data_IF_829461825303
#
_entry.id   IF_829461825303
#
_cell.length_a   1.000
_cell.length_b   1.000
_cell.length_c   1.000
_cell.angle_alpha   90.00
_cell.angle_beta   90.00
_cell.angle_gamma   90.00
#
_symmetry.space_group_name_H-M   'P 1'
#
loop_
_entity.id
_entity.type
_entity.pdbx_description
1 polymer ?
#
# COMPACT_ATOMS: atom_id res chain seq x y z
N UNK A 1 10.52 -2.30 -3.15
CA UNK A 1 9.48 -2.75 -1.72
C UNK A 1 9.77 -1.84 -0.63
N UNK A 2 8.71 -1.98 0.52
CA UNK A 2 8.86 -1.00 1.89
C UNK A 2 9.81 -1.96 2.31
N UNK A 3 9.89 -1.20 3.71
CA UNK A 3 10.49 -1.80 5.01
C UNK A 3 9.74 -2.79 5.78
N UNK A 4 10.57 -3.63 6.80
CA UNK A 4 9.81 -4.34 7.64
C UNK A 4 8.73 -3.76 8.28
N UNK A 5 7.34 -3.87 8.89
CA UNK A 5 6.56 -3.31 9.39
C UNK A 5 5.37 -2.33 9.05
N UNK A 6 5.87 -2.05 7.58
CA UNK A 6 5.43 -1.49 6.04
C UNK A 6 3.78 -2.01 6.29
N UNK A 7 2.79 -1.39 6.61
CA UNK A 7 1.76 -2.20 6.16
C UNK A 7 1.43 -2.57 4.66
N UNK A 8 2.00 -1.47 3.23
CA UNK A 8 1.85 -1.54 2.38
C UNK A 8 3.28 -3.00 2.11
N UNK A 9 4.24 -3.46 2.75
CA UNK A 9 4.69 -4.43 2.32
C UNK A 9 3.81 -5.77 2.75
N UNK A 10 3.29 -5.82 3.69
CA UNK A 10 2.71 -6.71 4.30
C UNK A 10 1.51 -7.16 3.69
N UNK A 11 1.05 -6.31 3.20
CA UNK A 11 -0.43 -6.54 2.29
C UNK A 11 0.85 -7.15 0.73
N UNK A 12 1.37 -6.72 0.28
CA UNK A 12 2.32 -7.21 -1.01
C UNK A 12 2.70 -8.80 -0.30
N UNK A 13 3.27 -8.99 0.41
CA UNK A 13 3.69 -9.73 0.96
C UNK A 13 2.72 -11.04 1.26
N UNK A 14 1.55 -10.76 1.91
CA UNK A 14 0.50 -11.57 2.08
C UNK A 14 -0.46 -12.52 0.85
N UNK A 15 -0.35 -11.21 -0.50
CA UNK A 15 -0.69 -11.57 -1.67
C UNK A 15 -0.29 -12.26 -2.52
N UNK A 16 1.29 -12.17 -2.42
CA UNK A 16 1.88 -13.40 -2.95
C UNK A 16 2.13 -14.72 -2.84
N UNK A 17 2.20 -14.77 -0.92
CA UNK A 17 1.95 -15.74 -0.36
C UNK A 17 0.40 -16.73 -0.29
N UNK A 18 -0.48 -15.71 -0.81
CA UNK A 18 -1.57 -16.24 -0.80
C UNK A 18 -1.61 -17.42 -2.65
N UNK A 19 -0.74 -16.74 -3.42
CA UNK A 19 -0.65 -17.25 -4.57
C UNK A 19 0.62 -18.19 -4.58
N UNK A 20 1.02 -18.85 -3.12
CA UNK A 20 2.41 -19.86 -3.32
C UNK A 20 3.37 -19.25 -3.58
N UNK A 21 3.74 -17.64 -3.89
CA UNK A 21 5.04 -16.56 -4.40
C UNK A 21 5.42 -16.25 -2.95
N UNK A 22 6.57 -15.88 -3.24
CA UNK A 22 7.58 -15.07 -2.26
C UNK A 22 8.15 -13.75 -3.11
N UNK A 23 8.09 -12.88 -2.73
CA UNK A 23 9.32 -11.39 -3.05
C UNK A 23 10.66 -12.07 -3.44
N UNK A 24 11.18 -13.00 -2.80
CA UNK A 24 12.22 -13.97 -3.05
C UNK A 24 12.42 -14.46 -4.42
N UNK A 25 11.14 -14.81 -4.83
CA UNK A 25 11.31 -14.96 -6.73
C UNK A 25 11.88 -13.93 -7.59
N UNK A 26 11.90 -13.10 -7.01
CA UNK A 26 12.17 -11.67 -7.80
C UNK A 26 13.65 -11.94 -8.07
N UNK A 27 14.44 -11.76 -9.17
CA UNK A 27 15.86 -11.68 -9.22
C UNK A 27 16.58 -10.47 -8.56
N UNK A 28 15.91 -9.58 -8.09
CA UNK A 28 16.29 -7.94 -7.21
C UNK A 28 15.61 -7.62 -6.45
N UNK A 29 15.79 -7.37 -5.52
CA UNK A 29 15.14 -6.21 -4.64
C UNK A 29 15.35 -5.19 -3.68
N UNK A 30 14.96 -4.22 -3.70
CA UNK A 30 15.60 -3.05 -2.96
C UNK A 30 14.72 -2.51 -2.01
N UNK A 31 15.03 -2.18 -0.46
CA UNK A 31 14.22 -1.98 0.64
C UNK A 31 14.50 -0.86 0.69
N UNK A 32 13.65 0.12 0.69
CA UNK A 32 13.15 1.75 0.69
C UNK A 32 12.34 1.91 1.75
N UNK A 33 12.42 3.04 2.86
CA UNK A 33 11.55 3.18 3.18
C UNK A 33 10.54 4.38 2.67
N UNK A 34 11.24 5.18 2.19
CA UNK A 34 10.80 7.18 1.34
C UNK A 34 9.93 6.15 0.08
N UNK A 35 9.08 6.59 -0.08
CA UNK A 35 7.45 6.24 -1.21
C UNK A 35 8.27 7.50 -2.00
N UNK A 36 8.22 8.62 -1.36
CA UNK A 36 9.22 9.91 -2.78
C UNK A 36 10.32 9.23 -3.17
N UNK A 37 11.51 8.31 -2.67
CA UNK A 37 12.41 7.52 -3.61
C UNK A 37 12.24 6.71 -3.90
N UNK A 38 11.21 5.98 -3.53
CA UNK A 38 10.29 4.69 -4.71
C UNK A 38 10.12 5.46 -6.01
N UNK A 39 9.20 6.37 -6.16
CA UNK A 39 8.47 6.75 -6.89
C UNK A 39 9.53 7.29 -8.05
N UNK A 40 10.46 7.75 -7.01
CA UNK A 40 11.34 8.25 -8.52
C UNK A 40 12.93 7.61 -8.94
N UNK A 41 12.85 6.28 -8.23
CA UNK A 41 13.48 5.13 -9.27
C UNK A 41 13.01 4.51 -9.95
N UNK A 42 11.56 4.70 -9.87
CA UNK A 42 10.67 3.44 -10.56
C UNK A 42 10.38 4.81 -11.85
N UNK A 43 9.91 5.98 -11.52
CA UNK A 43 10.73 7.00 -12.71
C UNK A 43 12.16 6.99 -14.13
N UNK A 44 13.04 6.38 -13.29
CA UNK A 44 14.04 6.34 -14.09
C UNK A 44 14.28 5.03 -14.66
N UNK A 45 13.15 4.28 -14.82
CA UNK A 45 12.92 2.98 -14.98
C UNK A 45 14.06 1.75 -14.06
N UNK A 46 14.30 1.93 -13.33
CA UNK A 46 14.97 1.24 -12.01
C UNK A 46 14.24 -0.09 -11.59
N UNK A 47 13.00 -0.29 -11.87
CA UNK A 47 12.01 -1.23 -11.40
C UNK A 47 11.01 -1.41 -11.60
N UNK A 48 9.97 -1.75 -10.75
CA UNK A 48 8.33 -1.46 -10.05
C UNK A 48 8.24 -1.93 -8.64
N UNK A 49 7.33 -0.64 -8.84
CA UNK A 49 7.29 -0.94 -7.42
C UNK A 49 5.33 -0.87 -6.58
N UNK A 50 4.89 -1.63 -5.54
CA UNK A 50 3.88 -1.74 -4.98
C UNK A 50 3.43 -0.72 -4.13
N UNK A 51 2.16 -0.16 -4.10
CA UNK A 51 1.87 1.24 -3.29
C UNK A 51 0.16 1.16 -3.14
N UNK A 52 -0.16 2.32 -2.49
CA UNK A 52 -1.38 1.88 -2.39
C UNK A 52 -2.26 2.68 -3.16
N UNK A 53 -3.52 2.73 -3.82
CA UNK A 53 -4.31 3.74 -4.91
C UNK A 53 -4.12 5.04 -4.64
N UNK A 54 -4.52 5.26 -3.26
CA UNK A 54 -4.56 6.61 -2.68
C UNK A 54 -3.30 7.58 -2.80
N UNK A 55 -2.22 6.56 -3.12
CA UNK A 55 -0.98 7.36 -3.18
C UNK A 55 -0.90 7.98 -4.45
N UNK A 56 -0.75 9.61 -4.43
CA UNK A 56 -0.69 10.60 -5.65
C UNK A 56 1.08 10.25 -6.54
N UNK A 57 0.78 9.93 -7.46
CA UNK A 57 1.85 9.75 -8.72
C UNK A 57 2.43 10.88 -8.42
N UNK A 58 3.87 11.54 -8.14
CA UNK A 58 4.11 12.47 -8.37
C UNK A 58 4.68 13.25 -9.93
N UNK A 59 4.94 12.20 -10.59
CA UNK A 59 5.11 12.30 -11.75
C UNK A 59 4.11 11.59 -13.02
N UNK A 60 4.17 12.47 -14.29
CA UNK A 60 2.47 11.41 -15.53
C UNK A 60 3.84 10.30 -16.10
N UNK A 61 5.05 10.36 -15.74
CA UNK A 61 5.91 9.11 -16.22
C UNK A 61 5.49 8.24 -15.80
N UNK A 62 5.04 7.94 -14.84
CA UNK A 62 4.50 6.66 -13.69
C UNK A 62 3.13 5.78 -14.62
N UNK A 63 3.07 4.48 -15.06
CA UNK A 63 1.97 3.89 -15.27
C UNK A 63 2.03 3.28 -14.30
N UNK A 64 0.58 2.76 -13.71
CA UNK A 64 0.31 1.59 -13.06
C UNK A 64 0.11 0.25 -13.89
N UNK A 65 -0.20 -0.53 -13.12
CA UNK A 65 -0.93 -2.03 -14.21
C UNK A 65 -1.57 -2.56 -12.72
N UNK A 66 -2.35 -3.20 -13.35
CA UNK A 66 -2.99 -4.24 -12.16
C UNK A 66 -2.90 -5.61 -12.22
N UNK A 67 -2.48 -6.02 -11.74
CA UNK A 67 -2.85 -8.02 -11.75
C UNK A 67 -4.07 -8.27 -12.42
N UNK A 68 -4.03 -9.27 -13.18
CA UNK A 68 -5.25 -9.62 -13.66
C UNK A 68 -6.20 -11.03 -12.03
N UNK A 69 -7.69 -10.41 -11.87
CA UNK A 69 -8.23 -11.57 -10.70
C UNK A 69 -7.25 -10.86 -9.87
N UNK A 70 -6.46 -9.65 -9.59
CA UNK A 70 -6.16 -8.92 -8.16
C UNK A 70 -7.27 -8.35 -7.35
N UNK A 71 -8.10 -8.97 -6.46
CA UNK A 71 -8.92 -8.17 -5.52
C UNK A 71 -8.03 -8.18 -4.02
N UNK A 72 -6.86 -7.06 -4.04
CA UNK A 72 -5.89 -6.97 -3.21
C UNK A 72 -7.01 -5.90 -2.23
N UNK A 73 -7.72 -6.16 -1.08
CA UNK A 73 -8.42 -5.19 -0.12
C UNK A 73 -8.04 -5.22 1.11
N UNK A 74 -7.64 -4.81 2.00
CA UNK A 74 -6.79 -5.38 3.33
C UNK A 74 -7.74 -4.20 4.33
N UNK A 75 -8.02 -4.98 5.39
CA UNK A 75 -9.27 -4.04 6.01
C UNK A 75 -8.07 -3.17 7.13
N UNK A 76 -9.09 -1.75 6.66
CA UNK A 76 -8.12 -0.52 8.05
C UNK A 76 -8.57 -0.49 9.57
N UNK A 77 -7.68 -1.46 10.41
CA UNK A 77 -7.80 -1.78 11.69
C UNK A 77 -7.36 -0.16 12.04
N UNK A 78 -8.32 0.22 13.53
CA UNK A 78 -8.08 1.36 14.35
C UNK A 78 -8.14 0.53 15.97
N UNK A 79 -6.45 1.28 16.47
CA UNK A 79 -5.82 0.41 17.39
C UNK A 79 -5.96 1.69 18.55
N UNK A 80 -6.47 1.63 19.63
CA UNK A 80 -6.63 2.20 20.53
C UNK A 80 -6.76 1.85 21.99
N UNK A 81 -6.28 2.46 22.93
CA UNK A 81 -6.76 2.10 24.30
C UNK A 81 -8.15 2.33 25.17
N UNK A 82 -8.20 0.38 25.34
CA UNK A 82 -9.76 0.90 26.48
C UNK A 82 -9.57 2.20 27.25
N UNK A 83 -10.83 2.77 27.19
CA UNK A 83 -11.26 3.91 28.03
C UNK A 83 -10.87 4.83 27.65
N UNK A 84 -10.13 5.22 26.16
CA UNK A 84 -9.84 6.32 26.12
C UNK A 84 -10.48 7.31 25.47
N UNK A 85 -10.47 8.56 25.29
CA UNK A 85 -11.37 9.78 24.64
C UNK A 85 -11.32 9.18 23.15
N UNK A 86 -10.12 8.22 22.66
CA UNK A 86 -9.99 8.07 21.04
C UNK A 86 -11.12 7.71 20.20
N UNK A 87 -12.15 7.30 21.20
CA UNK A 87 -13.08 6.14 20.13
C UNK A 87 -13.96 7.58 19.29
N UNK A 88 -14.66 8.56 19.85
CA UNK A 88 -15.32 9.80 19.53
C UNK A 88 -14.47 10.44 18.58
N UNK A 89 -13.08 10.40 18.76
CA UNK A 89 -12.10 11.46 17.45
C UNK A 89 -12.36 10.01 16.41
N UNK A 90 -12.44 8.70 16.55
CA UNK A 90 -11.95 7.59 15.75
C UNK A 90 -13.14 7.58 14.91
N UNK A 91 -14.60 7.87 15.31
CA UNK A 91 -16.02 7.87 14.29
C UNK A 91 -15.88 9.17 13.42
N UNK A 92 -15.38 10.33 14.03
CA UNK A 92 -14.99 11.48 12.76
C UNK A 92 -14.12 11.35 12.15
N UNK A 93 -13.60 10.53 12.44
CA UNK A 93 -12.17 10.06 11.40
C UNK A 93 -12.67 9.19 10.15
N UNK A 94 -13.40 8.18 10.70
CA UNK A 94 -13.89 6.99 10.04
C UNK A 94 -14.95 7.83 8.62
N UNK A 95 -15.70 8.86 9.07
CA UNK A 95 -16.73 9.30 8.12
C UNK A 95 -15.65 10.33 7.07
N UNK A 96 -14.79 10.64 7.14
CA UNK A 96 -14.02 11.24 6.57
C UNK A 96 -12.93 10.40 5.60
N UNK A 97 -12.32 9.17 6.07
CA UNK A 97 -11.65 8.16 5.45
C UNK A 97 -12.66 6.84 4.65
N UNK A 98 -13.55 6.84 5.07
CA UNK A 98 -14.50 5.69 4.56
C UNK A 98 -15.57 6.48 3.95
N UNK A 99 -15.74 7.58 3.07
CA UNK A 99 -16.50 8.03 2.07
C UNK A 99 -16.45 7.44 0.89
N UNK A 100 -17.44 6.54 0.84
CA UNK A 100 -17.07 5.67 -0.74
C UNK A 100 -16.71 6.39 -1.97
N UNK A 101 -15.94 6.16 -2.84
CA UNK A 101 -15.21 6.39 -3.98
C UNK A 101 -16.43 6.60 -4.85
N UNK A 102 -17.29 6.64 -5.38
CA UNK A 102 -18.58 6.63 -6.06
C UNK A 102 -17.93 6.08 -7.38
N UNK A 103 -16.63 6.04 -7.69
CA UNK A 103 -16.27 5.77 -8.99
C UNK A 103 -15.47 4.11 -8.84
N UNK A 104 -16.09 2.86 -9.25
CA UNK A 104 -15.71 1.83 -9.92
C UNK A 104 -17.26 1.17 -10.71
#
# INVERSE_FOLDING_TARGET
MREKGSGTREVFTNFLAEKNYSYKNFTKTSIISSLNLIQHLAEKGLGISFVYNSVPLANKNLAVFKLKDSKIFHEFNYVFLKNSKALGLMKRMTDKICTPNKDI
#
